data_IF_114613830292
#
_entry.id   IF_114613830292
#
_cell.length_a   1.000
_cell.length_b   1.000
_cell.length_c   1.000
_cell.angle_alpha   90.00
_cell.angle_beta   90.00
_cell.angle_gamma   90.00
#
_symmetry.space_group_name_H-M   'P 1'
#
loop_
_entity.id
_entity.type
_entity.pdbx_description
1 polymer ?
#
# COMPACT_ATOMS: atom_id res chain seq x y z
N UNK A 1 -8.60 -0.42 -27.13
CA UNK A 1 -7.80 0.09 -28.23
C UNK A 1 -8.22 1.55 -28.08
N UNK A 2 -7.54 2.84 -27.92
CA UNK A 2 -7.91 3.94 -27.99
C UNK A 2 -8.92 4.70 -29.16
N UNK A 3 -8.84 3.73 -30.88
CA UNK A 3 -9.30 4.30 -31.86
C UNK A 3 -10.91 4.17 -31.70
N UNK A 4 -11.52 3.01 -31.14
CA UNK A 4 -12.72 2.39 -31.12
C UNK A 4 -13.02 1.99 -32.18
N UNK A 5 -13.79 2.43 -33.22
CA UNK A 5 -14.11 2.38 -34.51
C UNK A 5 -13.35 3.01 -35.47
N UNK A 6 -12.39 3.49 -35.12
CA UNK A 6 -11.78 4.70 -36.30
C UNK A 6 -10.63 3.99 -36.85
N UNK A 7 -10.45 3.85 -38.14
CA UNK A 7 -9.96 3.51 -39.50
C UNK A 7 -8.78 4.22 -39.71
N UNK A 8 -7.28 3.58 -40.05
CA UNK A 8 -6.20 4.39 -40.76
C UNK A 8 -6.72 5.18 -41.89
N UNK A 9 -6.29 6.48 -41.83
CA UNK A 9 -6.82 7.74 -42.37
C UNK A 9 -8.28 8.26 -42.47
N UNK A 10 -8.75 8.13 -41.25
CA UNK A 10 -9.61 9.00 -40.67
C UNK A 10 -9.89 10.14 -39.95
N UNK A 11 -10.87 11.40 -39.99
CA UNK A 11 -10.73 12.23 -38.97
C UNK A 11 -9.98 11.74 -38.11
N UNK A 12 -9.24 12.27 -37.17
CA UNK A 12 -9.30 11.34 -35.85
C UNK A 12 -8.26 9.85 -35.58
N UNK A 13 -7.65 10.10 -36.71
CA UNK A 13 -6.66 8.71 -36.67
C UNK A 13 -5.72 9.49 -35.86
N UNK A 14 -4.71 8.65 -34.68
CA UNK A 14 -4.20 8.78 -33.84
C UNK A 14 -3.18 7.47 -33.66
N UNK A 15 -1.70 7.13 -33.88
CA UNK A 15 -0.45 6.12 -33.36
C UNK A 15 -1.38 5.28 -32.06
N UNK A 16 -1.64 4.07 -32.32
CA UNK A 16 -2.03 3.37 -30.98
C UNK A 16 -0.84 3.08 -30.46
N UNK A 17 -0.95 1.81 -29.29
CA UNK A 17 0.03 1.32 -28.99
C UNK A 17 0.32 0.12 -29.67
N UNK A 18 1.98 0.32 -29.56
CA UNK A 18 2.81 -1.06 -30.47
C UNK A 18 2.80 -2.18 -29.72
N UNK A 19 1.72 -3.52 -29.61
CA UNK A 19 1.51 -4.63 -28.65
C UNK A 19 2.40 -5.45 -28.68
N UNK A 20 3.28 -5.23 -30.05
CA UNK A 20 3.99 -6.53 -30.54
C UNK A 20 5.05 -6.47 -29.62
N UNK A 21 5.81 -4.47 -29.70
CA UNK A 21 7.06 -4.51 -29.11
C UNK A 21 6.59 -4.51 -27.46
N UNK A 22 5.16 -3.91 -26.91
CA UNK A 22 5.03 -4.24 -25.65
C UNK A 22 5.21 -5.73 -25.26
N UNK A 23 4.57 -6.69 -25.85
CA UNK A 23 5.18 -8.24 -25.70
C UNK A 23 6.29 -8.80 -25.47
N UNK A 24 6.71 -8.28 -26.53
CA UNK A 24 8.43 -8.08 -26.42
C UNK A 24 9.27 -7.58 -25.60
N UNK A 25 8.88 -6.67 -24.72
CA UNK A 25 9.61 -6.09 -24.06
C UNK A 25 9.29 -6.75 -22.27
N UNK A 26 8.10 -7.20 -22.73
CA UNK A 26 7.77 -8.28 -20.88
C UNK A 26 8.10 -9.34 -21.30
N UNK A 27 8.48 -10.13 -22.47
CA UNK A 27 9.23 -11.11 -22.77
C UNK A 27 10.84 -11.27 -22.26
N UNK A 28 11.52 -10.04 -22.54
CA UNK A 28 12.41 -9.68 -21.96
C UNK A 28 12.73 -9.59 -20.87
N UNK A 29 11.36 -8.89 -20.08
CA UNK A 29 11.64 -8.99 -18.50
C UNK A 29 11.93 -9.82 -17.45
N UNK A 30 11.50 -11.00 -18.36
CA UNK A 30 11.68 -12.04 -17.06
C UNK A 30 13.41 -12.70 -16.85
N UNK A 31 13.13 -13.07 -15.84
CA UNK A 31 14.67 -12.72 -14.97
C UNK A 31 15.09 -14.93 -14.70
N UNK A 32 16.07 -15.19 -14.52
CA UNK A 32 16.66 -16.68 -14.62
C UNK A 32 15.49 -16.97 -13.38
N UNK A 33 15.48 -16.84 -12.27
CA UNK A 33 14.59 -17.15 -11.20
C UNK A 33 12.88 -17.83 -11.74
N UNK A 34 12.48 -17.31 -12.75
CA UNK A 34 11.25 -17.08 -13.45
C UNK A 34 10.00 -15.77 -12.78
N UNK A 35 10.75 -15.15 -12.09
CA UNK A 35 9.97 -13.81 -11.80
C UNK A 35 10.46 -12.64 -13.15
N UNK A 36 9.42 -11.59 -12.89
CA UNK A 36 9.85 -10.45 -13.58
C UNK A 36 10.24 -9.75 -13.11
N UNK A 37 11.08 -8.70 -14.02
CA UNK A 37 11.81 -7.54 -13.66
C UNK A 37 11.74 -6.04 -14.38
N UNK A 38 12.16 -4.60 -14.57
CA UNK A 38 12.23 -4.08 -15.32
C UNK A 38 13.27 -4.74 -16.70
N UNK A 39 14.21 -5.61 -16.48
CA UNK A 39 15.34 -6.19 -17.80
C UNK A 39 15.85 -7.65 -16.55
N UNK A 40 15.74 -8.45 -17.96
CA UNK A 40 16.14 -9.98 -17.12
C UNK A 40 17.72 -10.09 -16.75
N UNK A 41 18.29 -8.69 -16.40
CA UNK A 41 19.47 -8.67 -15.48
C UNK A 41 19.17 -7.92 -14.03
N UNK A 42 18.05 -7.69 -13.98
CA UNK A 42 17.70 -7.13 -12.38
C UNK A 42 16.68 -7.98 -12.08
N UNK A 43 16.52 -7.84 -10.52
CA UNK A 43 16.59 -8.96 -9.34
C UNK A 43 14.17 -8.59 -9.42
N UNK A 44 14.22 -10.10 -9.70
CA UNK A 44 12.78 -10.17 -9.69
C UNK A 44 11.95 -9.63 -8.91
N UNK A 45 10.88 -9.02 -9.40
CA UNK A 45 10.53 -8.50 -8.30
C UNK A 45 8.65 -8.57 -8.45
N UNK A 46 7.58 -9.03 -7.76
CA UNK A 46 6.38 -9.48 -7.30
C UNK A 46 5.14 -8.14 -7.96
N UNK A 47 5.46 -7.12 -7.50
CA UNK A 47 5.25 -5.97 -8.32
C UNK A 47 5.10 -5.65 -10.38
N UNK A 48 6.32 -6.21 -10.48
CA UNK A 48 6.63 -5.82 -11.93
C UNK A 48 5.94 -7.27 -12.36
N UNK A 49 5.79 -8.49 -11.68
CA UNK A 49 4.76 -9.82 -12.45
C UNK A 49 3.64 -9.47 -12.45
N UNK A 50 3.09 -8.54 -11.43
CA UNK A 50 1.66 -8.25 -11.47
C UNK A 50 1.19 -7.23 -12.82
N UNK A 51 2.25 -6.41 -12.69
CA UNK A 51 1.60 -5.19 -13.79
C UNK A 51 2.18 -5.60 -15.38
N UNK A 52 3.60 -7.06 -15.45
CA UNK A 52 3.14 -7.62 -16.57
C UNK A 52 2.12 -8.43 -17.24
N UNK A 53 1.90 -9.91 -15.69
CA UNK A 53 0.62 -10.57 -16.02
C UNK A 53 -0.95 -9.18 -16.54
N UNK A 54 -0.53 -8.36 -15.51
CA UNK A 54 -1.94 -7.33 -15.49
C UNK A 54 -2.30 -6.94 -17.43
N UNK A 55 -0.95 -6.50 -17.55
CA UNK A 55 -0.91 -6.23 -19.24
C UNK A 55 -1.63 -6.95 -19.78
N UNK A 56 -0.55 -8.29 -20.13
CA UNK A 56 -1.73 -9.35 -20.84
C UNK A 56 -2.42 -10.29 -21.31
N UNK A 57 -2.90 -9.73 -19.53
CA UNK A 57 -4.46 -10.11 -19.01
C UNK A 57 -5.41 -8.83 -19.92
N UNK A 58 -5.15 -7.70 -19.79
CA UNK A 58 -5.84 -7.12 -20.64
C UNK A 58 -5.97 -7.56 -22.11
N UNK A 59 -4.25 -7.42 -22.80
CA UNK A 59 -4.78 -7.82 -24.43
C UNK A 59 -5.82 -9.11 -24.40
N UNK A 60 -6.05 -10.06 -23.84
CA UNK A 60 -6.56 -11.27 -24.01
C UNK A 60 -7.97 -11.18 -23.93
N UNK A 61 -8.49 -10.01 -22.96
CA UNK A 61 -9.85 -9.60 -23.14
C UNK A 61 -10.78 -8.99 -24.04
N UNK A 62 -11.81 -10.47 -24.27
CA UNK A 62 -12.30 -9.99 -25.56
C UNK A 62 -13.34 -8.94 -25.57
N UNK A 63 -13.30 -7.67 -26.66
CA UNK A 63 -13.90 -6.59 -26.47
C UNK A 63 -15.14 -6.60 -26.34
N UNK A 64 -16.12 -8.15 -26.73
CA UNK A 64 -17.94 -8.40 -26.13
C UNK A 64 -18.13 -9.35 -25.73
N UNK A 65 -18.59 -9.25 -24.71
CA UNK A 65 -18.85 -10.02 -23.89
C UNK A 65 -19.51 -11.50 -24.59
N UNK A 66 -19.73 -11.36 -26.00
CA UNK A 66 -20.30 -12.59 -26.95
C UNK A 66 -19.01 -13.76 -27.59
N UNK A 67 -18.22 -12.84 -27.94
CA UNK A 67 -16.88 -13.34 -28.47
C UNK A 67 -15.81 -14.48 -27.85
N UNK A 68 -16.26 -15.14 -28.20
CA UNK A 68 -14.98 -16.54 -27.46
C UNK A 68 -13.73 -15.95 -27.09
N UNK A 69 -13.40 -16.28 -25.66
CA UNK A 69 -12.25 -15.67 -25.19
C UNK A 69 -11.16 -15.61 -26.14
N UNK A 70 -10.25 -14.93 -26.82
CA UNK A 70 -9.15 -15.30 -27.60
C UNK A 70 -8.25 -16.16 -26.61
N UNK A 71 -7.62 -17.60 -27.00
CA UNK A 71 -6.90 -18.21 -25.94
C UNK A 71 -5.60 -17.76 -25.68
N UNK A 72 -5.63 -16.97 -24.29
CA UNK A 72 -3.95 -16.50 -23.17
C UNK A 72 -3.23 -16.50 -24.27
N UNK A 73 -3.39 -16.01 -25.88
CA UNK A 73 -2.86 -15.54 -26.77
C UNK A 73 -0.96 -14.29 -26.24
N UNK A 74 -1.71 -13.25 -25.87
CA UNK A 74 -0.56 -12.75 -25.52
C UNK A 74 0.19 -12.98 -24.84
N UNK A 75 -0.60 -14.02 -23.16
CA UNK A 75 0.24 -14.58 -22.06
C UNK A 75 1.24 -15.21 -22.70
N UNK A 76 0.84 -16.44 -23.24
CA UNK A 76 1.90 -17.63 -23.91
C UNK A 76 2.77 -16.92 -24.24
N UNK A 77 2.77 -15.84 -25.46
CA UNK A 77 3.75 -14.93 -26.03
C UNK A 77 4.59 -13.89 -25.25
N UNK A 78 4.12 -13.23 -24.09
CA UNK A 78 4.57 -12.71 -23.32
C UNK A 78 5.30 -13.21 -22.18
N UNK A 79 5.28 -14.34 -21.68
CA UNK A 79 5.71 -15.43 -20.78
C UNK A 79 6.75 -16.35 -21.15
N UNK A 80 8.01 -16.57 -21.30
CA UNK A 80 8.69 -17.35 -22.07
C UNK A 80 8.54 -18.82 -21.03
N UNK A 81 8.70 -18.56 -19.15
CA UNK A 81 8.66 -20.21 -18.40
C UNK A 81 7.64 -19.49 -17.33
N UNK A 82 6.08 -20.35 -17.89
CA UNK A 82 4.97 -20.23 -16.79
C UNK A 82 5.53 -20.61 -15.71
N UNK A 83 6.01 -21.83 -15.18
CA UNK A 83 6.41 -22.92 -14.76
C UNK A 83 6.87 -22.05 -13.90
N UNK A 84 7.97 -21.51 -14.45
CA UNK A 84 8.86 -20.61 -13.07
C UNK A 84 8.51 -19.51 -12.37
N UNK A 85 7.69 -18.87 -13.37
CA UNK A 85 6.91 -17.59 -12.89
C UNK A 85 5.97 -17.99 -11.62
N UNK A 86 5.25 -18.92 -11.75
CA UNK A 86 4.18 -19.81 -10.72
C UNK A 86 5.01 -20.38 -9.60
N UNK A 87 6.61 -20.59 -9.78
CA UNK A 87 7.45 -20.92 -8.96
C UNK A 87 7.65 -19.81 -7.76
N UNK A 88 8.02 -19.10 -8.55
CA UNK A 88 8.21 -18.16 -8.41
C UNK A 88 7.66 -17.20 -7.32
N UNK A 89 5.83 -16.88 -7.45
CA UNK A 89 4.59 -16.50 -6.68
C UNK A 89 4.50 -18.02 -5.85
N UNK A 90 4.73 -18.70 -6.05
CA UNK A 90 4.43 -20.01 -4.49
C UNK A 90 4.96 -19.54 -3.58
N UNK A 91 6.64 -19.10 -3.51
CA UNK A 91 7.70 -19.12 -2.93
C UNK A 91 7.92 -17.63 -2.45
N UNK A 92 6.80 -16.86 -2.39
CA UNK A 92 6.05 -15.69 -1.97
C UNK A 92 5.66 -15.92 -0.53
N UNK A 93 5.19 -16.48 -0.57
CA UNK A 93 3.72 -16.95 0.47
C UNK A 93 4.83 -17.76 1.50
N UNK A 94 4.74 -17.31 3.11
CA UNK A 94 5.13 -17.86 4.28
C UNK A 94 4.63 -17.32 5.52
N UNK A 95 5.38 -18.55 6.27
CA UNK A 95 4.68 -18.32 7.78
C UNK A 95 5.15 -16.40 8.19
N UNK A 96 4.56 -16.10 8.98
CA UNK A 96 5.11 -15.01 9.17
C UNK A 96 4.75 -14.86 10.82
N UNK A 97 6.15 -14.59 11.49
CA UNK A 97 6.50 -15.39 12.50
C UNK A 97 7.03 -13.30 13.41
N UNK A 98 5.57 -13.54 14.19
CA UNK A 98 5.90 -11.65 14.71
C UNK A 98 6.21 -11.78 15.94
N UNK A 99 6.76 -12.65 16.43
CA UNK A 99 7.56 -12.46 17.72
C UNK A 99 9.10 -12.48 17.64
N UNK A 100 10.00 -13.13 16.27
CA UNK A 100 11.29 -12.21 15.85
C UNK A 100 11.64 -11.31 15.23
N UNK A 101 10.22 -10.62 14.54
CA UNK A 101 10.36 -9.22 14.02
C UNK A 101 10.56 -8.14 15.06
N UNK A 102 10.15 -8.68 16.54
CA UNK A 102 10.41 -7.44 17.51
C UNK A 102 11.92 -7.84 18.00
N UNK A 103 12.28 -8.86 17.91
CA UNK A 103 13.95 -9.17 18.88
C UNK A 103 15.08 -8.39 17.16
N UNK A 104 14.42 -9.07 16.40
CA UNK A 104 15.78 -8.69 15.32
C UNK A 104 15.64 -7.18 14.81
N UNK A 105 15.81 -5.82 15.81
CA UNK A 105 16.24 -4.67 15.24
C UNK A 105 17.52 -4.65 14.36
N UNK A 106 18.34 -5.93 14.78
CA UNK A 106 20.01 -5.95 14.47
C UNK A 106 20.65 -6.53 13.76
N UNK A 107 19.69 -7.89 13.15
CA UNK A 107 20.55 -8.88 12.35
C UNK A 107 19.88 -9.11 11.14
N UNK A 108 20.56 -9.70 9.96
CA UNK A 108 19.68 -9.62 8.45
C UNK A 108 18.90 -10.75 8.48
N UNK A 109 18.02 -10.19 7.59
CA UNK A 109 16.83 -11.31 7.28
C UNK A 109 16.67 -12.71 7.06
N UNK A 110 16.45 -13.44 7.60
CA UNK A 110 16.16 -14.60 7.97
C UNK A 110 15.07 -15.39 8.52
N UNK A 111 13.86 -15.98 7.75
CA UNK A 111 13.35 -17.04 8.82
C UNK A 111 12.48 -17.67 7.38
N UNK A 112 13.04 -18.96 7.16
CA UNK A 112 12.37 -20.01 6.04
C UNK A 112 11.53 -20.78 7.01
N UNK A 113 10.51 -20.89 8.16
CA UNK A 113 10.06 -21.83 8.68
C UNK A 113 9.69 -23.23 8.25
N UNK A 114 10.00 -24.13 8.02
CA UNK A 114 10.27 -25.91 8.06
C UNK A 114 8.38 -25.17 7.75
N UNK A 115 8.11 -26.38 6.57
CA UNK A 115 6.29 -26.81 6.68
C UNK A 115 6.59 -28.16 7.23
N UNK A 116 6.03 -28.20 8.78
CA UNK A 116 5.67 -29.21 9.49
C UNK A 116 5.10 -28.92 10.64
N UNK A 117 4.82 -27.91 11.40
CA UNK A 117 3.91 -27.41 12.48
C UNK A 117 2.93 -26.62 12.50
N UNK A 118 1.75 -27.23 12.31
CA UNK A 118 0.39 -26.65 11.35
C UNK A 118 -0.09 -26.23 13.26
N UNK A 119 -0.19 -25.03 13.80
CA UNK A 119 -1.37 -24.01 14.30
C UNK A 119 -0.93 -23.06 13.14
N UNK A 120 -2.28 -23.09 12.12
CA UNK A 120 -2.07 -22.06 11.03
C UNK A 120 -2.30 -20.65 11.53
N UNK A 121 -0.88 -20.21 11.82
CA UNK A 121 -0.64 -18.88 12.33
C UNK A 121 -0.69 -17.75 11.12
N UNK A 122 -0.17 -16.74 11.34
CA UNK A 122 -0.59 -15.77 10.01
C UNK A 122 0.74 -16.25 8.78
N UNK A 123 0.20 -16.19 7.48
CA UNK A 123 0.78 -16.06 5.97
C UNK A 123 1.28 -14.46 5.76
N UNK A 124 2.17 -14.39 5.66
CA UNK A 124 2.40 -13.09 4.65
C UNK A 124 3.52 -13.31 3.66
N UNK A 125 3.34 -12.62 2.43
CA UNK A 125 3.95 -11.68 1.24
C UNK A 125 4.82 -11.41 0.82
N UNK A 126 6.42 -11.71 0.41
CA UNK A 126 7.06 -10.57 0.51
C UNK A 126 7.54 -10.67 -1.55
N UNK A 127 8.03 -9.60 -1.97
CA UNK A 127 8.24 -9.42 -2.92
C UNK A 127 9.14 -9.52 -3.78
N UNK A 128 10.09 -9.81 -2.90
CA UNK A 128 11.90 -10.32 -3.85
C UNK A 128 12.13 -11.49 -2.61
N UNK A 129 12.77 -12.50 -3.37
CA UNK A 129 13.48 -13.12 -1.89
C UNK A 129 14.44 -12.77 -1.09
N UNK A 130 14.53 -13.19 0.26
CA UNK A 130 14.90 -13.22 1.28
C UNK A 130 14.57 -11.25 2.04
N UNK A 131 13.35 -10.92 1.69
CA UNK A 131 12.89 -9.72 1.91
C UNK A 131 11.81 -10.34 3.13
N UNK A 132 11.81 -9.01 3.89
CA UNK A 132 10.23 -9.28 4.97
C UNK A 132 8.95 -8.62 4.46
N UNK A 133 7.94 -9.69 5.05
CA UNK A 133 6.55 -9.41 4.60
C UNK A 133 6.52 -7.87 4.47
N UNK A 134 5.18 -7.88 3.26
CA UNK A 134 4.18 -6.63 3.30
C UNK A 134 3.05 -6.55 3.21
N UNK A 135 2.14 -6.37 3.04
CA UNK A 135 0.68 -6.37 2.95
C UNK A 135 0.69 -6.07 1.59
N UNK A 136 1.01 -4.90 0.74
CA UNK A 136 1.05 -4.85 -0.82
C UNK A 136 1.09 -6.13 -1.55
N UNK A 137 2.32 -6.92 -1.32
CA UNK A 137 2.12 -8.32 -1.64
C UNK A 137 1.14 -9.42 -2.11
N UNK A 138 0.48 -9.31 -0.83
CA UNK A 138 -0.92 -10.21 -0.72
C UNK A 138 -1.56 -10.00 -1.50
N UNK A 139 -1.62 -8.64 -2.61
CA UNK A 139 -2.58 -7.83 -4.24
C UNK A 139 -1.90 -8.34 -4.95
N UNK A 140 -0.21 -8.05 -5.47
CA UNK A 140 0.80 -7.87 -5.94
C UNK A 140 0.58 -9.75 -6.46
N UNK A 141 1.27 -10.70 -5.34
CA UNK A 141 1.08 -12.03 -5.51
C UNK A 141 0.20 -12.89 -5.93
N UNK A 142 -1.04 -12.67 -4.68
CA UNK A 142 -2.40 -13.03 -5.30
C UNK A 142 -3.50 -12.61 -6.05
N UNK A 143 -3.36 -11.54 -6.72
CA UNK A 143 -3.93 -11.09 -8.00
C UNK A 143 -2.89 -11.48 -9.35
N UNK A 144 -1.93 -12.05 -9.49
CA UNK A 144 -1.11 -12.63 -10.34
C UNK A 144 -1.68 -14.22 -10.25
N UNK A 145 -1.60 -14.83 -9.35
CA UNK A 145 -2.11 -16.15 -9.37
C UNK A 145 -3.67 -16.29 -9.84
N UNK A 146 -4.33 -15.13 -9.46
CA UNK A 146 -5.60 -14.76 -9.66
C UNK A 146 -5.88 -14.94 -11.42
N UNK A 147 -4.98 -13.98 -12.30
CA UNK A 147 -4.89 -13.95 -13.60
C UNK A 147 -4.64 -14.87 -14.47
N UNK A 148 -3.80 -15.78 -13.50
CA UNK A 148 -3.15 -17.15 -14.51
C UNK A 148 -3.97 -18.40 -13.91
N UNK A 149 -5.20 -17.96 -13.13
CA UNK A 149 -6.20 -19.37 -13.35
C UNK A 149 -5.43 -20.06 -11.93
N UNK A 150 -4.20 -20.02 -11.12
CA UNK A 150 -3.62 -20.40 -10.24
C UNK A 150 -3.94 -20.40 -8.83
N UNK A 151 -5.07 -19.79 -8.40
CA UNK A 151 -5.09 -19.08 -7.20
C UNK A 151 -5.36 -19.99 -5.66
N UNK A 152 -5.39 -21.87 -6.43
CA UNK A 152 -5.32 -22.33 -5.28
C UNK A 152 -3.97 -23.06 -4.42
N UNK A 153 -3.04 -22.21 -5.13
CA UNK A 153 -1.51 -22.33 -4.74
C UNK A 153 -1.49 -22.12 -2.91
N UNK A 154 -2.25 -20.35 -3.30
CA UNK A 154 -2.32 -19.83 -2.02
C UNK A 154 -3.24 -20.21 -1.00
N UNK A 155 -3.19 -19.96 0.32
CA UNK A 155 -3.79 -20.59 1.83
C UNK A 155 -3.98 -19.20 1.75
N UNK A 156 -5.73 -18.90 1.31
CA UNK A 156 -6.51 -17.28 1.47
C UNK A 156 -7.10 -17.17 3.30
N UNK A 157 -6.24 -18.51 4.25
CA UNK A 157 -7.44 -18.48 5.62
C UNK A 157 -6.28 -17.62 6.02
N UNK A 158 -5.00 -18.64 6.11
CA UNK A 158 -4.15 -17.44 7.15
C UNK A 158 -3.71 -16.36 6.66
N UNK A 159 -2.95 -16.67 5.09
CA UNK A 159 -3.10 -14.74 4.51
C UNK A 159 -4.00 -13.79 5.05
N UNK A 160 -5.72 -14.05 4.81
CA UNK A 160 -6.42 -13.25 5.66
C UNK A 160 -6.24 -12.72 7.02
N UNK A 161 -6.41 -13.82 8.07
CA UNK A 161 -5.74 -13.46 9.10
C UNK A 161 -4.25 -12.60 9.53
N UNK A 162 -3.55 -12.51 8.38
CA UNK A 162 -2.20 -11.84 8.72
C UNK A 162 -2.75 -10.07 8.33
N UNK A 163 -3.60 -10.36 7.28
CA UNK A 163 -4.33 -8.74 6.60
C UNK A 163 -4.74 -7.80 8.13
N UNK A 164 -5.76 -9.11 8.92
CA UNK A 164 -6.67 -8.29 9.59
C UNK A 164 -6.09 -8.41 10.99
N UNK A 165 -5.53 -9.10 11.59
CA UNK A 165 -4.83 -9.11 13.11
C UNK A 165 -3.60 -8.58 13.12
N UNK A 166 -2.58 -8.81 12.15
CA UNK A 166 -1.24 -7.69 12.06
C UNK A 166 -1.43 -6.79 11.31
N UNK A 167 -1.62 -6.21 10.43
CA UNK A 167 -1.50 -5.13 9.64
C UNK A 167 -2.87 -4.35 9.50
N UNK A 168 -4.21 -4.66 9.89
CA UNK A 168 -5.23 -3.38 10.27
C UNK A 168 -5.09 -2.96 10.82
N UNK A 169 -4.59 -1.31 11.34
CA UNK A 169 -4.96 -0.18 12.39
C UNK A 169 -6.08 -0.09 12.78
N UNK A 170 -6.05 -0.16 14.09
CA UNK A 170 -7.29 0.28 14.80
C UNK A 170 -8.43 0.57 14.52
N UNK A 171 -8.09 2.35 13.48
CA UNK A 171 -9.28 3.33 13.05
C UNK A 171 -9.00 2.93 11.43
N UNK A 172 -8.85 1.77 11.13
CA UNK A 172 -9.36 1.20 9.29
C UNK A 172 -8.48 1.46 8.38
N UNK A 173 -7.42 1.76 9.11
CA UNK A 173 -6.21 1.86 7.65
C UNK A 173 -5.47 0.13 7.93
N UNK A 174 -5.09 -0.28 6.64
CA UNK A 174 -3.76 -0.95 6.30
C UNK A 174 -2.60 -0.38 6.28
N UNK A 175 -2.08 -0.91 7.33
CA UNK A 175 -0.67 -0.71 7.71
C UNK A 175 0.64 -1.35 6.71
N UNK A 176 1.44 -0.87 5.42
CA UNK A 176 2.51 -1.75 5.05
C UNK A 176 3.49 -2.34 6.42
N UNK A 177 3.70 -2.24 7.48
CA UNK A 177 4.15 -3.19 8.85
C UNK A 177 3.05 -2.52 9.81
N UNK A 178 2.95 -2.91 11.13
CA UNK A 178 3.10 -2.77 12.30
C UNK A 178 4.13 -1.94 12.96
N UNK A 179 5.34 -1.69 12.92
CA UNK A 179 6.00 -0.49 13.29
C UNK A 179 6.71 0.04 12.67
N UNK A 180 5.95 0.60 11.25
CA UNK A 180 6.12 1.31 10.39
C UNK A 180 5.02 2.49 10.24
N UNK A 181 5.89 3.57 10.94
CA UNK A 181 5.18 4.77 11.56
C UNK A 181 5.26 5.74 10.11
N UNK A 182 5.05 5.76 8.67
CA UNK A 182 4.89 6.68 8.16
C UNK A 182 5.11 6.15 6.49
N UNK A 183 3.81 5.58 5.86
CA UNK A 183 3.57 6.35 4.49
C UNK A 183 1.63 6.16 4.12
N UNK A 184 1.28 7.60 4.19
CA UNK A 184 0.30 7.79 3.68
C UNK A 184 -0.26 7.65 2.38
N UNK A 185 0.56 6.46 1.42
CA UNK A 185 0.46 6.34 -0.03
C UNK A 185 -0.55 5.14 -0.13
N UNK A 186 -1.56 4.05 0.31
CA UNK A 186 -1.98 3.24 -0.35
C UNK A 186 -3.51 3.47 0.19
N UNK A 187 -4.54 4.65 0.03
CA UNK A 187 -5.98 4.26 0.74
C UNK A 187 -7.10 4.44 -1.66
N UNK A 188 -7.21 3.72 -1.78
CA UNK A 188 -8.54 3.14 -1.74
C UNK A 188 -9.19 1.73 -2.64
N UNK A 189 -10.01 1.44 -3.27
CA UNK A 189 -10.86 0.96 -1.28
C UNK A 189 -10.73 -0.88 -1.89
N UNK A 190 -10.64 -1.33 -0.46
CA UNK A 190 -10.54 -3.05 -0.42
C UNK A 190 -11.74 -3.23 0.21
N UNK A 191 -13.18 -2.45 -0.17
CA UNK A 191 -14.34 -3.08 0.73
C UNK A 191 -15.53 -3.17 -0.45
N UNK A 192 -15.38 -4.77 -0.67
CA UNK A 192 -16.95 -4.68 -1.55
C UNK A 192 -17.04 -5.78 -0.68
N UNK A 193 -18.43 -5.40 0.30
CA UNK A 193 -19.79 -5.96 0.88
C UNK A 193 -19.33 -7.31 1.79
N UNK A 194 -19.78 -7.73 3.17
CA UNK A 194 -20.19 -8.81 3.78
C UNK A 194 -21.59 -7.57 4.83
N UNK A 195 -22.34 -9.04 4.70
CA UNK A 195 -23.51 -8.23 5.59
C UNK A 195 -23.11 -7.91 7.17
N UNK A 196 -23.69 -6.83 7.51
CA UNK A 196 -24.08 -6.27 8.94
C UNK A 196 -24.48 -7.69 10.24
N UNK A 197 -23.80 -8.13 11.00
CA UNK A 197 -23.87 -8.94 12.50
C UNK A 197 -23.22 -7.57 13.46
N UNK A 198 -24.71 -7.60 14.19
CA UNK A 198 -24.07 -6.45 15.58
C UNK A 198 -24.39 -8.05 16.77
N UNK A 199 -23.42 -7.49 17.66
CA UNK A 199 -23.23 -8.12 18.84
C UNK A 199 -23.42 -7.35 19.58
N UNK A 200 -24.72 -7.20 20.55
CA UNK A 200 -24.73 -6.36 22.02
C UNK A 200 -23.49 -6.75 22.58
N UNK A 201 -22.84 -6.65 23.36
CA UNK A 201 -22.61 -7.07 24.75
C UNK A 201 -22.11 -5.67 25.61
N UNK A 202 -22.93 -5.85 26.55
CA UNK A 202 -22.00 -5.11 28.64
C UNK A 202 -21.30 -4.43 28.77
N UNK A 203 -21.80 -3.41 29.32
CA UNK A 203 -20.73 -2.54 30.29
C UNK A 203 -20.41 -3.55 31.63
N UNK A 204 -18.68 -3.18 31.56
CA UNK A 204 -18.51 -3.95 32.81
C UNK A 204 -17.62 -1.90 33.39
N UNK A 205 -17.79 -1.50 34.20
CA UNK A 205 -17.35 -0.70 34.60
C UNK A 205 -16.20 -0.68 35.85
N UNK A 206 -14.76 -0.14 35.40
CA UNK A 206 -14.26 0.12 37.00
C UNK A 206 -13.08 1.78 36.10
N UNK A 207 -12.95 2.76 37.05
CA UNK A 207 -12.16 3.73 36.87
C UNK A 207 -11.08 3.22 37.58
N UNK A 208 -9.72 3.71 37.48
CA UNK A 208 -9.11 4.57 38.38
C UNK A 208 -8.88 5.97 38.46
N UNK A 209 -9.12 6.68 39.49
CA UNK A 209 -9.01 8.12 39.87
C UNK A 209 -7.48 8.36 40.06
N UNK A 210 -7.28 9.72 40.12
CA UNK A 210 -6.02 10.85 40.28
C UNK A 210 -4.83 11.13 39.16
N UNK A 211 -4.99 12.43 38.78
CA UNK A 211 -5.21 13.67 39.77
C UNK A 211 -5.09 14.74 38.67
N UNK A 212 -5.78 15.81 38.88
CA UNK A 212 -5.74 17.19 38.88
C UNK A 212 -4.57 17.98 39.52
N UNK A 213 -3.51 18.31 38.09
CA UNK A 213 -2.22 19.61 38.84
C UNK A 213 -2.27 20.59 38.22
N UNK A 214 -2.35 21.74 38.98
CA UNK A 214 -3.00 22.99 37.72
C UNK A 214 -1.64 23.87 37.23
N UNK A 215 -2.39 24.54 36.44
CA UNK A 215 -1.82 25.68 35.48
C UNK A 215 -0.45 26.43 36.12
N UNK A 216 0.80 26.88 35.42
CA UNK A 216 0.90 28.45 34.95
C UNK A 216 2.63 28.37 34.87
N UNK A 217 2.95 29.76 34.11
CA UNK A 217 2.61 30.42 33.02
C UNK A 217 2.84 30.69 31.95
N UNK A 218 2.58 31.19 30.73
CA UNK A 218 3.44 31.76 29.76
C UNK A 218 4.44 32.81 29.84
N UNK A 219 5.54 31.93 29.17
CA UNK A 219 6.44 33.55 28.63
C UNK A 219 6.54 33.65 27.56
N UNK A 220 6.35 35.10 27.24
CA UNK A 220 6.26 35.60 26.10
C UNK A 220 7.56 35.04 24.98
N UNK A 221 7.26 34.77 23.60
CA UNK A 221 7.89 35.40 22.58
C UNK A 221 6.81 35.01 21.35
N UNK A 222 5.68 36.03 21.03
CA UNK A 222 4.68 35.55 19.69
C UNK A 222 5.42 35.91 18.40
N UNK A 223 6.13 34.39 17.82
CA UNK A 223 6.58 33.99 17.05
C UNK A 223 6.42 32.70 16.65
N UNK A 224 6.02 32.00 17.40
CA UNK A 224 6.51 30.17 17.29
C UNK A 224 4.92 29.76 17.39
N UNK A 225 3.95 30.68 17.12
CA UNK A 225 1.93 29.83 16.87
C UNK A 225 2.07 29.98 15.84
N UNK A 226 2.64 30.22 14.35
CA UNK A 226 2.39 30.54 12.77
C UNK A 226 2.55 28.73 12.58
N UNK A 227 1.79 28.34 12.25
CA UNK A 227 1.56 27.33 11.08
C UNK A 227 2.70 27.10 10.18
N UNK A 228 2.94 28.12 9.48
CA UNK A 228 4.14 28.36 8.39
C UNK A 228 5.07 29.38 8.93
N UNK A 229 6.25 29.25 9.40
CA UNK A 229 7.36 30.12 9.57
C UNK A 229 8.55 29.89 9.13
N UNK A 230 9.40 30.93 8.61
CA UNK A 230 10.60 30.92 7.84
C UNK A 230 11.33 29.55 8.34
N UNK A 231 11.48 30.00 9.62
CA UNK A 231 12.44 27.88 9.48
C UNK A 231 11.18 26.69 9.09
N UNK A 232 10.45 26.98 9.32
CA UNK A 232 9.48 25.21 8.43
C UNK A 232 9.93 26.05 6.81
N UNK A 233 9.43 26.91 6.43
CA UNK A 233 9.72 27.48 4.90
C UNK A 233 11.09 26.91 4.66
N UNK A 234 12.24 26.54 5.10
CA UNK A 234 13.69 26.72 4.58
C UNK A 234 13.78 25.20 4.84
N UNK A 235 13.13 24.72 5.66
CA UNK A 235 13.17 22.87 6.03
C UNK A 235 12.47 22.09 5.23
N UNK A 236 11.39 22.53 4.35
CA UNK A 236 10.57 22.12 3.36
C UNK A 236 11.49 22.31 2.23
N UNK A 237 11.99 22.81 2.22
CA UNK A 237 13.06 23.85 0.26
C UNK A 237 14.07 22.70 0.60
N UNK A 238 15.04 22.86 1.42
CA UNK A 238 16.05 22.07 1.91
C UNK A 238 15.79 20.42 2.33
N UNK A 239 14.91 19.76 1.96
CA UNK A 239 14.61 18.37 2.43
C UNK A 239 14.92 17.61 0.34
N UNK A 240 15.19 16.41 0.75
CA UNK A 240 15.61 15.95 -0.41
C UNK A 240 14.18 15.29 -1.06
N UNK A 241 14.50 15.43 -2.17
CA UNK A 241 13.05 15.37 -3.40
C UNK A 241 12.23 13.95 -2.84
N UNK A 242 12.68 12.96 -2.11
CA UNK A 242 12.24 11.67 -1.74
C UNK A 242 11.66 11.80 -0.09
N UNK A 243 11.78 12.88 0.45
CA UNK A 243 11.88 13.04 1.93
C UNK A 243 10.26 13.80 2.00
N UNK A 244 9.21 13.02 2.74
CA UNK A 244 7.76 13.82 3.48
C UNK A 244 8.47 14.93 4.58
N UNK A 245 7.79 15.55 4.46
CA UNK A 245 7.63 16.83 5.55
C UNK A 245 6.11 17.70 5.77
N UNK A 246 5.63 16.98 6.71
CA UNK A 246 4.38 17.72 7.25
C UNK A 246 4.63 19.51 8.39
N UNK A 247 4.20 20.63 8.24
CA UNK A 247 4.46 21.48 8.91
C UNK A 247 3.36 21.50 10.36
N UNK A 248 2.48 20.62 10.03
CA UNK A 248 1.21 20.83 11.13
C UNK A 248 1.74 19.15 11.77
N UNK A 249 3.13 18.10 11.81
CA UNK A 249 2.91 17.49 12.22
C UNK A 249 2.37 17.01 13.71
N UNK A 250 2.50 18.36 14.52
CA UNK A 250 2.16 18.81 16.01
C UNK A 250 0.69 18.53 16.07
N UNK A 251 -0.18 19.42 15.45
CA UNK A 251 -1.27 19.07 15.46
C UNK A 251 -2.18 17.87 15.33
N UNK A 252 -1.07 16.85 13.87
CA UNK A 252 -1.85 15.73 13.51
C UNK A 252 -1.11 14.63 14.66
N UNK A 253 -0.64 14.76 15.30
CA UNK A 253 0.60 13.63 16.53
C UNK A 253 -0.82 14.24 17.94
N UNK A 254 -1.12 15.41 17.93
CA UNK A 254 -2.26 15.50 19.25
C UNK A 254 -3.91 14.72 18.87
N UNK A 255 -3.96 15.05 17.72
CA UNK A 255 -5.44 14.69 17.08
C UNK A 255 -5.19 12.70 17.07
N UNK A 256 -3.90 11.95 17.21
CA UNK A 256 -3.66 10.29 16.84
C UNK A 256 -3.92 10.52 18.62
N UNK A 257 -3.14 11.09 19.98
CA UNK A 257 -3.01 10.87 20.99
C UNK A 257 -4.27 11.05 21.43
N UNK A 258 -5.48 11.88 21.15
CA UNK A 258 -6.51 12.15 21.65
C UNK A 258 -7.26 10.77 21.20
N UNK A 259 -7.14 10.40 19.63
CA UNK A 259 -8.01 8.68 19.37
C UNK A 259 -6.80 7.88 20.31
N UNK A 260 -6.08 7.64 20.57
CA UNK A 260 -5.50 6.50 21.07
C UNK A 260 -6.83 6.26 22.38
N UNK A 261 -6.40 7.58 23.58
CA UNK A 261 -7.03 7.50 24.80
C UNK A 261 -8.91 7.18 24.75
N UNK A 262 -9.32 7.47 23.71
CA UNK A 262 -10.77 7.44 23.68
C UNK A 262 -10.89 6.47 22.87
N UNK A 263 -10.31 5.25 22.65
CA UNK A 263 -10.44 4.08 22.06
C UNK A 263 -10.50 3.96 20.50
N UNK A 264 -10.54 5.28 19.39
CA UNK A 264 -10.83 5.57 18.26
C UNK A 264 -11.69 6.38 18.05
N UNK A 265 -12.84 7.10 19.30
CA UNK A 265 -13.80 7.32 19.39
C UNK A 265 -13.43 8.96 18.68
N UNK A 266 -13.93 9.44 17.30
CA UNK A 266 -13.54 10.43 16.78
C UNK A 266 -14.52 11.70 17.15
N UNK A 267 -15.63 11.56 17.71
CA UNK A 267 -16.42 12.35 18.43
C UNK A 267 -16.02 13.60 19.31
N UNK A 268 -15.07 12.58 20.63
CA UNK A 268 -14.25 12.62 21.51
C UNK A 268 -13.43 13.87 21.01
N UNK A 269 -12.63 13.95 19.69
CA UNK A 269 -11.32 14.18 19.26
C UNK A 269 -11.82 15.76 17.69
N UNK A 270 -13.25 16.32 17.94
CA UNK A 270 -13.52 17.25 17.28
C UNK A 270 -12.34 18.30 17.27
N UNK A 271 -12.20 18.47 18.23
CA UNK A 271 -11.04 20.11 18.32
C UNK A 271 -9.90 19.52 18.09
N UNK A 272 -9.38 18.70 17.84
CA UNK A 272 -8.19 18.41 17.81
C UNK A 272 -7.16 18.11 16.18
N UNK A 273 -8.78 17.67 15.42
CA UNK A 273 -9.49 17.19 13.81
C UNK A 273 -9.37 19.02 13.24
N UNK A 274 -10.19 19.62 14.01
CA UNK A 274 -9.91 21.11 13.65
C UNK A 274 -8.82 21.86 13.75
N UNK A 275 -8.34 21.92 14.70
CA UNK A 275 -6.41 22.65 14.62
C UNK A 275 -5.83 21.59 13.70
N UNK A 276 -6.23 20.46 13.05
CA UNK A 276 -5.52 19.95 11.99
C UNK A 276 -5.35 20.34 10.58
N UNK A 277 -7.13 20.48 10.49
CA UNK A 277 -7.33 21.14 9.10
C UNK A 277 -7.00 22.62 9.15
N UNK A 278 -7.32 23.41 10.09
CA UNK A 278 -7.07 24.58 10.10
C UNK A 278 -5.41 25.21 9.82
N UNK A 279 -4.47 24.58 10.87
CA UNK A 279 -3.34 24.29 10.66
C UNK A 279 -2.79 24.35 9.03
N UNK A 280 -3.80 23.23 8.24
CA UNK A 280 -3.51 22.67 6.72
C UNK A 280 -3.58 24.17 5.95
N UNK A 281 -4.77 24.57 6.38
CA UNK A 281 -5.65 25.50 5.58
C UNK A 281 -4.68 26.17 5.84
N UNK A 282 -4.84 27.02 6.65
CA UNK A 282 -3.32 28.40 6.85
C UNK A 282 -2.01 28.20 5.99
N UNK A 283 -1.74 27.01 6.39
CA UNK A 283 -0.35 26.42 5.14
C UNK A 283 -0.40 26.61 3.70
N UNK A 284 -1.70 26.38 3.34
CA UNK A 284 -1.92 26.05 1.96
C UNK A 284 -2.16 28.01 1.24
N UNK A 285 -2.84 27.98 2.12
CA UNK A 285 -3.02 29.72 1.78
C UNK A 285 -2.27 30.51 1.87
N UNK A 286 -0.94 30.43 3.02
CA UNK A 286 0.24 31.06 2.49
C UNK A 286 1.36 30.83 1.61
N UNK A 287 1.19 29.41 1.14
CA UNK A 287 1.56 28.65 -0.02
C UNK A 287 1.13 29.98 -1.59
N UNK A 288 -0.28 29.79 -1.42
CA UNK A 288 -0.60 30.30 -2.26
C UNK A 288 -0.60 31.75 -2.96
N UNK A 289 -0.34 32.67 -1.28
CA UNK A 289 -0.12 33.94 -1.54
C UNK A 289 1.68 34.18 -1.83
N UNK A 290 2.65 33.21 -1.28
CA UNK A 290 3.50 33.45 -1.81
C UNK A 290 4.32 33.27 -3.16
N UNK A 291 3.49 31.87 -3.62
CA UNK A 291 3.25 31.51 -4.88
C UNK A 291 2.78 32.19 -6.32
N UNK A 292 1.98 33.50 -5.81
CA UNK A 292 1.47 34.64 -6.67
C UNK A 292 2.67 35.27 -7.55
N UNK A 293 3.84 34.98 -7.06
CA UNK A 293 4.82 35.56 -7.75
C UNK A 293 5.43 35.13 -9.24
N UNK A 294 4.19 34.14 -10.02
CA UNK A 294 4.69 33.90 -10.93
C UNK A 294 3.36 33.56 -11.76
N UNK A 295 2.55 34.58 -12.13
CA UNK A 295 1.94 34.48 -13.25
C UNK A 295 1.54 36.15 -13.59
#
# INVERSE_FOLDING_TARGET
>A
MLRGDVKEGDEGWVEDLNVDEMIAHIKRGQTYDGGVAESSQHESHAGYAYCAIGALSLLDRPLDSTSPHPPEEALKRGVPDREGLLHFLASRSFAYLAKEEEEDEVEENFLESKAGELDLGHIGFNGRWNKKADTCYCWWVGGTLAMLGNSTIINVIPSRRYLLDITQHRIGTVRPRPSFVGLNHLNHPAISKTPSFSPNVAAMSSSPKDTAEATEPLKSSDVDTQPWNDDKRRKFETKSKSEFYDPCQEAAQRSYRCLFRNGGDKNMCGEYFQAYRDCKQAWTDKRKKEGRGWF
#
